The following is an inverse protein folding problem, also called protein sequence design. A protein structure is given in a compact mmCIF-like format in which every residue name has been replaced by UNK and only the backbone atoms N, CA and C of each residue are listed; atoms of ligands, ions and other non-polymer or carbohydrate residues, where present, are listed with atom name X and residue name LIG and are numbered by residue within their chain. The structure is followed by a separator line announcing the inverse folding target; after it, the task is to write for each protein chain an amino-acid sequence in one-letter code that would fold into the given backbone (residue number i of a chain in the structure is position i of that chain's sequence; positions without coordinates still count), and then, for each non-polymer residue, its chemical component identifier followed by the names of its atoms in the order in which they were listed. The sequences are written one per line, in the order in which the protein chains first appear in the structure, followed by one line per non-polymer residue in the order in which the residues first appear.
data_IF_749419349441
#
_entry.id   IF_749419349441
#
_cell.length_a   1.000
_cell.length_b   1.000
_cell.length_c   1.000
_cell.angle_alpha   90.00
_cell.angle_beta   90.00
_cell.angle_gamma   90.00
#
_symmetry.space_group_name_H-M   'P 1'
#
loop_
_entity.id
_entity.type
_entity.pdbx_description
1 polymer ?
#
# COMPACT_ATOMS: atom_id res chain seq x y z
N UNK A 1 8.27 45.64 -1.21
CA UNK A 1 8.60 43.78 -0.76
C UNK A 1 9.49 43.27 -2.05
N UNK A 2 10.51 42.66 -1.48
CA UNK A 2 11.72 42.29 -2.75
C UNK A 2 11.55 41.55 -2.86
N UNK A 3 11.61 41.20 -4.42
CA UNK A 3 11.10 40.30 -5.11
C UNK A 3 11.97 38.96 -5.01
N UNK A 4 13.14 39.08 -4.43
CA UNK A 4 13.91 37.58 -3.82
C UNK A 4 13.31 37.02 -2.68
N UNK A 5 12.33 38.11 -2.05
CA UNK A 5 11.36 37.02 -0.90
C UNK A 5 10.19 36.58 -1.56
N UNK A 6 9.48 36.88 -2.50
CA UNK A 6 8.65 36.56 -3.03
C UNK A 6 8.86 35.06 -4.08
N UNK A 7 10.06 35.02 -4.51
CA UNK A 7 10.19 33.58 -5.19
C UNK A 7 11.34 32.54 -3.99
N UNK A 8 11.24 33.12 -2.99
CA UNK A 8 11.90 32.25 -1.57
C UNK A 8 10.53 31.70 -1.43
N UNK A 9 9.61 32.62 -1.00
CA UNK A 9 7.80 32.27 -0.33
C UNK A 9 7.32 31.24 -1.55
N UNK A 10 7.50 31.55 -2.96
CA UNK A 10 7.13 30.51 -3.84
C UNK A 10 7.65 29.30 -3.98
N UNK A 11 8.94 29.17 -3.36
CA UNK A 11 9.75 28.34 -3.92
C UNK A 11 9.02 27.07 -2.43
N UNK A 12 9.04 27.69 -1.22
CA UNK A 12 8.66 27.50 -0.29
C UNK A 12 7.49 26.30 -0.29
N UNK A 13 6.08 27.59 -0.89
CA UNK A 13 4.96 26.59 -1.64
C UNK A 13 4.78 25.69 -2.38
N UNK A 14 6.10 25.60 -3.06
CA UNK A 14 6.50 24.31 -3.92
C UNK A 14 6.51 22.83 -3.44
N UNK A 15 7.30 23.26 -2.08
CA UNK A 15 7.85 22.09 -1.10
C UNK A 15 6.92 21.75 -0.30
N UNK A 16 5.61 22.57 0.18
CA UNK A 16 5.08 22.21 1.05
C UNK A 16 3.87 21.63 0.82
N UNK A 17 3.11 21.07 -0.45
CA UNK A 17 2.25 20.30 -0.74
C UNK A 17 2.61 19.34 0.25
N UNK A 18 1.18 18.82 0.72
CA UNK A 18 1.28 17.71 1.50
C UNK A 18 0.69 16.62 0.67
N UNK A 19 1.82 15.90 0.32
CA UNK A 19 2.37 14.92 -0.77
C UNK A 19 0.91 14.23 0.05
N UNK A 20 -0.68 13.99 -0.12
CA UNK A 20 -1.24 13.24 0.48
C UNK A 20 -0.67 11.65 0.09
N UNK A 21 0.36 11.22 1.25
CA UNK A 21 1.47 10.17 1.10
C UNK A 21 0.64 9.00 1.47
N UNK A 22 -0.56 8.29 0.96
CA UNK A 22 -1.29 7.48 1.28
C UNK A 22 -1.33 7.41 -0.64
N UNK A 23 -0.47 7.23 -1.38
CA UNK A 23 -0.66 6.30 -2.72
C UNK A 23 -1.71 5.16 -2.53
N UNK A 24 -1.38 4.54 -1.30
CA UNK A 24 -2.80 3.59 -1.47
C UNK A 24 -3.46 3.45 0.00
N UNK A 25 -4.55 2.48 -0.06
CA UNK A 25 -5.65 3.26 0.54
C UNK A 25 -5.47 2.60 2.08
N UNK A 26 -5.48 2.99 3.57
CA UNK A 26 -5.55 1.68 4.62
C UNK A 26 -5.39 0.91 4.68
N UNK A 27 -4.87 -0.40 5.42
CA UNK A 27 -4.73 -1.51 5.42
C UNK A 27 -6.36 -1.94 6.25
N UNK A 28 -6.86 -3.21 5.79
CA UNK A 28 -8.64 -3.32 6.37
C UNK A 28 -7.93 -3.52 7.80
N UNK A 29 -7.03 -4.00 8.38
CA UNK A 29 -7.06 -4.33 10.07
C UNK A 29 -6.93 -2.76 10.53
N UNK A 30 -6.30 -1.82 10.39
CA UNK A 30 -6.68 -0.42 10.83
C UNK A 30 -7.74 -0.20 11.77
N UNK A 31 -9.04 -0.50 11.10
CA UNK A 31 -10.63 -0.01 10.95
C UNK A 31 -11.03 -1.28 12.59
N UNK A 32 -10.36 -2.36 12.57
CA UNK A 32 -10.26 -3.15 13.67
C UNK A 32 -10.34 -2.97 15.32
N UNK A 33 -11.21 -2.95 16.12
CA UNK A 33 -11.23 -3.35 17.31
C UNK A 33 -12.42 -4.30 18.39
N UNK A 34 -11.57 -4.67 19.39
CA UNK A 34 -10.82 -4.14 20.23
C UNK A 34 -9.10 -4.39 19.42
N UNK A 35 -8.04 -4.22 20.42
CA UNK A 35 -6.55 -4.13 20.05
C UNK A 35 -6.20 -5.53 19.83
N UNK A 36 -6.78 -6.40 20.61
CA UNK A 36 -6.50 -7.81 20.52
C UNK A 36 -7.36 -8.53 19.12
N UNK A 37 -8.29 -7.85 18.44
CA UNK A 37 -8.14 -8.50 17.36
C UNK A 37 -7.54 -7.61 15.93
N UNK A 38 -7.15 -6.61 16.65
CA UNK A 38 -6.54 -5.02 15.43
C UNK A 38 -5.09 -6.12 15.24
N UNK A 39 -4.30 -6.39 16.45
CA UNK A 39 -3.12 -6.78 16.18
C UNK A 39 -3.20 -8.24 15.21
N UNK A 40 -4.19 -8.73 15.79
CA UNK A 40 -4.54 -10.63 15.39
C UNK A 40 -4.34 -10.48 13.73
N UNK A 41 -5.80 -9.45 13.36
CA UNK A 41 -5.50 -9.27 11.89
C UNK A 41 -4.53 -8.78 11.49
N UNK A 42 -3.80 -7.62 11.66
CA UNK A 42 -2.30 -7.43 11.54
C UNK A 42 -1.67 -8.47 11.12
N UNK A 43 -1.29 -9.33 11.85
CA UNK A 43 -0.72 -10.75 11.63
C UNK A 43 -1.01 -11.36 10.80
N UNK A 44 -2.55 -12.06 10.55
CA UNK A 44 -2.78 -12.21 9.56
C UNK A 44 -2.88 -11.91 8.50
N UNK A 45 -2.94 -10.53 8.34
CA UNK A 45 -2.94 -9.68 7.04
C UNK A 45 -1.58 -9.75 6.30
N UNK A 46 -0.65 -9.91 7.47
CA UNK A 46 1.14 -9.49 7.19
C UNK A 46 1.54 -11.14 6.35
N UNK A 47 0.83 -12.39 7.42
CA UNK A 47 1.59 -13.43 6.51
C UNK A 47 0.56 -13.71 5.57
N UNK A 48 -0.74 -13.47 5.58
CA UNK A 48 -1.28 -13.89 3.50
C UNK A 48 -0.31 -12.78 2.81
N UNK A 49 -0.25 -11.70 3.02
CA UNK A 49 0.60 -10.64 1.82
C UNK A 49 1.86 -11.41 1.60
N UNK A 50 2.66 -11.75 2.99
CA UNK A 50 4.18 -12.18 2.62
C UNK A 50 4.02 -13.60 2.10
N UNK A 51 3.03 -14.88 2.11
CA UNK A 51 2.82 -15.91 2.02
C UNK A 51 2.51 -16.17 0.13
N UNK A 52 1.81 -15.34 -0.18
CA UNK A 52 0.93 -14.98 -1.34
C UNK A 52 1.22 -13.69 -2.24
N UNK A 53 1.98 -12.48 -2.16
CA UNK A 53 2.25 -11.74 -2.78
C UNK A 53 2.70 -11.70 -3.99
N UNK A 54 3.60 -12.83 -4.41
CA UNK A 54 4.28 -13.73 -5.55
C UNK A 54 3.20 -14.09 -6.41
N UNK A 55 2.04 -14.60 -6.00
CA UNK A 55 0.83 -14.47 -7.27
C UNK A 55 0.50 -13.47 -8.11
N UNK A 56 0.54 -12.02 -7.84
CA UNK A 56 0.45 -11.08 -8.51
C UNK A 56 0.92 -10.80 -9.83
N UNK A 57 2.33 -11.74 -9.99
CA UNK A 57 3.85 -12.01 -10.97
C UNK A 57 2.18 -12.61 -11.97
N UNK A 58 1.35 -13.64 -11.93
CA UNK A 58 0.94 -14.52 -12.79
C UNK A 58 -0.38 -14.02 -12.90
N UNK A 59 -0.99 -13.55 -11.64
CA UNK A 59 -2.87 -12.93 -12.01
C UNK A 59 -3.13 -11.50 -12.39
N UNK A 60 -1.76 -10.39 -12.22
CA UNK A 60 -1.72 -8.81 -12.77
C UNK A 60 -1.66 -8.70 -14.41
N UNK A 61 -0.92 -9.37 -15.09
CA UNK A 61 -0.86 -10.10 -16.83
C UNK A 61 -2.22 -10.22 -17.60
N UNK A 62 -2.90 -11.08 -16.62
CA UNK A 62 -3.92 -11.72 -17.28
C UNK A 62 -5.45 -10.58 -17.00
N UNK A 63 -5.14 -9.33 -16.71
CA UNK A 63 -6.27 -8.29 -16.05
C UNK A 63 -6.44 -7.54 -17.32
N UNK A 64 -7.52 -7.04 -17.74
CA UNK A 64 -7.90 -5.75 -18.66
C UNK A 64 -6.88 -5.21 -18.53
N UNK A 65 -6.11 -4.25 -19.65
CA UNK A 65 -5.59 -2.66 -19.49
C UNK A 65 -3.99 -3.04 -20.64
N UNK A 66 -3.67 -4.27 -20.72
CA UNK A 66 -2.61 -4.90 -21.77
C UNK A 66 -1.30 -5.61 -21.08
N UNK A 67 -0.96 -6.70 -21.35
CA UNK A 67 -0.10 -7.70 -20.77
C UNK A 67 1.23 -7.52 -20.25
N UNK A 68 2.03 -6.35 -20.90
CA UNK A 68 2.79 -5.21 -20.81
C UNK A 68 2.97 -4.18 -19.50
N UNK A 69 1.88 -3.68 -18.97
CA UNK A 69 0.84 -2.81 -18.33
C UNK A 69 0.29 -3.85 -17.20
N UNK A 70 0.44 -5.02 -17.15
CA UNK A 70 -0.21 -5.98 -16.48
C UNK A 70 1.32 -6.32 -15.90
N UNK A 71 2.23 -6.91 -16.19
CA UNK A 71 3.21 -7.95 -15.77
C UNK A 71 4.48 -6.84 -15.35
N UNK A 72 3.89 -5.55 -15.15
CA UNK A 72 4.64 -4.34 -14.37
C UNK A 72 4.05 -4.13 -13.52
N UNK A 73 2.96 -3.94 -13.39
CA UNK A 73 2.12 -4.17 -12.13
C UNK A 73 2.57 -5.16 -11.13
N UNK A 74 2.29 -6.62 -11.93
CA UNK A 74 2.16 -8.11 -11.10
C UNK A 74 3.58 -8.01 -10.14
N UNK A 75 5.36 -7.69 -10.96
CA UNK A 75 6.11 -7.30 -10.41
C UNK A 75 6.21 -6.18 -9.57
N UNK A 76 5.29 -4.89 -9.79
CA UNK A 76 5.18 -4.46 -8.63
C UNK A 76 4.87 -4.80 -7.54
N UNK A 77 3.64 -5.06 -7.70
CA UNK A 77 2.73 -5.63 -6.24
C UNK A 77 3.57 -7.28 -5.64
N UNK A 78 3.98 -7.89 -6.35
CA UNK A 78 4.70 -9.11 -5.59
C UNK A 78 5.64 -8.73 -5.01
N UNK A 79 6.32 -7.30 -5.23
CA UNK A 79 7.68 -6.94 -4.15
C UNK A 79 6.79 -6.00 -2.81
N UNK A 80 5.90 -5.31 -3.25
CA UNK A 80 5.02 -4.61 -2.18
C UNK A 80 4.50 -5.23 -1.19
N UNK A 81 3.67 -6.61 -1.69
CA UNK A 81 3.08 -7.39 -0.88
C UNK A 81 3.81 -8.26 -0.04
N UNK A 82 4.29 -8.83 -0.47
CA UNK A 82 5.48 -9.51 -0.31
C UNK A 82 6.16 -8.68 1.04
N UNK A 83 6.68 -7.99 0.89
CA UNK A 83 8.24 -6.95 1.46
C UNK A 83 7.29 -6.59 2.69
N UNK A 84 6.12 -6.03 1.95
CA UNK A 84 4.75 -5.30 2.91
C UNK A 84 4.25 -6.30 4.56
N UNK A 85 3.69 -7.67 3.88
CA UNK A 85 3.30 -8.48 4.36
C UNK A 85 4.54 -9.00 5.28
N UNK A 86 5.62 -9.41 4.72
CA UNK A 86 6.48 -9.05 6.12
C UNK A 86 6.97 -8.30 7.04
N UNK A 87 6.75 -7.10 6.65
CA UNK A 87 7.13 -5.85 7.67
C UNK A 87 5.74 -5.94 8.61
N UNK A 88 4.44 -6.42 8.05
CA UNK A 88 3.19 -6.29 8.89
C UNK A 88 3.20 -7.75 10.14
N UNK A 89 3.87 -9.02 9.52
CA UNK A 89 4.00 -9.73 10.15
C UNK A 89 4.88 -9.45 12.11
N UNK A 90 6.03 -8.81 11.16
CA UNK A 90 7.11 -8.89 11.54
C UNK A 90 7.00 -7.60 13.14
N UNK A 91 6.30 -6.42 12.62
CA UNK A 91 5.67 -5.56 13.42
C UNK A 91 4.10 -5.48 13.96
N UNK A 92 3.61 -7.08 13.87
CA UNK A 92 2.15 -6.59 14.21
C UNK A 92 1.92 -6.56 15.40
N UNK A 93 2.50 -6.12 16.58
CA UNK A 93 2.50 -5.68 18.52
C UNK A 93 2.09 -4.28 17.94
N UNK A 94 2.95 -3.67 16.79
CA UNK A 94 2.89 -1.83 16.59
C UNK A 94 1.80 -1.92 15.98
N UNK A 95 1.03 -0.67 16.42
CA UNK A 95 -0.34 0.00 14.98
C UNK A 95 0.77 0.80 14.34
N UNK A 96 1.39 0.39 13.92
CA UNK A 96 1.82 1.45 12.52
C UNK A 96 1.54 0.64 11.08
N UNK A 97 0.59 1.78 10.21
CA UNK A 97 0.51 1.07 9.22
C UNK A 97 1.29 1.34 7.82
N UNK A 98 1.28 0.42 6.82
CA UNK A 98 2.40 0.58 5.82
C UNK A 98 1.07 -0.22 4.53
N UNK A 99 0.93 1.22 3.98
CA UNK A 99 -0.68 0.46 2.79
C UNK A 99 0.09 -0.26 1.76
N UNK A 100 -0.65 -1.21 1.85
CA UNK A 100 -0.57 -1.79 0.09
C UNK A 100 -0.63 -2.14 -0.86
N UNK A 101 -0.69 -1.92 -2.22
CA UNK A 101 -1.25 -1.68 -3.38
C UNK A 101 -3.01 -2.50 -2.77
N UNK A 102 -4.20 -2.18 -3.47
CA UNK A 102 -5.56 -2.08 -3.38
C UNK A 102 -5.82 -3.23 -1.83
N UNK A 103 -5.16 -2.86 -0.72
CA UNK A 103 -5.19 -3.15 0.28
C UNK A 103 -4.79 -4.29 0.84
N UNK A 104 -3.78 -5.16 -0.36
CA UNK A 104 -3.31 -6.15 0.05
C UNK A 104 -3.79 -7.07 -0.74
N UNK A 105 -2.92 -8.51 -1.21
CA UNK A 105 -3.27 -9.54 -1.77
C UNK A 105 -4.67 -10.09 -1.67
N UNK A 106 -5.65 -9.41 -2.61
CA UNK A 106 -7.02 -10.05 -2.93
C UNK A 106 -7.14 -11.36 -3.70
N UNK A 107 -7.71 -12.19 -2.94
CA UNK A 107 -8.29 -13.66 -3.79
C UNK A 107 -9.79 -13.96 -4.54
N UNK A 108 -10.39 -12.75 -3.96
CA UNK A 108 -11.65 -12.57 -4.24
C UNK A 108 -11.68 -11.37 -5.12
N UNK A 109 -12.73 -11.57 -6.11
CA UNK A 109 -12.49 -10.53 -7.56
C UNK A 109 -13.44 -9.17 -6.91
N UNK A 110 -12.62 -8.01 -7.11
CA UNK A 110 -12.88 -6.54 -7.18
C UNK A 110 -14.32 -6.91 -7.44
N UNK A 111 -15.44 -7.33 -6.19
CA UNK A 111 -16.78 -6.21 -6.04
C UNK A 111 -16.45 -5.00 -6.62
N UNK A 112 -16.73 -4.58 -7.71
CA UNK A 112 -16.77 -3.08 -7.91
C UNK A 112 -18.11 -2.14 -7.07
N UNK A 113 -17.65 -1.27 -6.30
CA UNK A 113 -18.19 -0.54 -6.03
C UNK A 113 -18.05 1.12 -5.90
#
# INVERSE_FOLDING_TARGET
MNRRFLLILLFFTLFTRPSSAAVFEPSPWVKKTPYSERIGCKLGFGVLNFGTGWTALLFEPTLPGGFWKGLGRGILFTITDTAGGAIHALTFPFPVDIPLPNGGVQFYGKTDK
#
